data_IF_617545520762
#
_entry.id   IF_617545520762
#
_cell.length_a   1.000
_cell.length_b   1.000
_cell.length_c   1.000
_cell.angle_alpha   90.00
_cell.angle_beta   90.00
_cell.angle_gamma   90.00
#
_symmetry.space_group_name_H-M   'P 1'
#
loop_
_entity.id
_entity.type
_entity.pdbx_description
1 polymer ?
#
# COMPACT_ATOMS: atom_id res chain seq x y z
N UNK A 1 22.45 -13.37 0.23
CA UNK A 1 21.76 -13.88 1.50
C UNK A 1 20.88 -12.78 2.26
N UNK A 2 20.73 -11.59 1.97
CA UNK A 2 20.01 -10.08 2.88
C UNK A 2 18.63 -10.92 2.61
N UNK A 3 18.09 -10.69 1.54
CA UNK A 3 16.95 -11.23 1.26
C UNK A 3 16.47 -12.69 1.15
N UNK A 4 17.34 -13.68 1.54
CA UNK A 4 16.99 -14.74 1.51
C UNK A 4 16.99 -15.18 -0.18
N UNK A 5 17.67 -16.80 -0.08
CA UNK A 5 17.97 -17.72 -1.16
C UNK A 5 16.65 -17.63 -2.55
N UNK A 6 15.42 -18.05 -2.18
CA UNK A 6 14.24 -18.07 -2.37
C UNK A 6 13.58 -16.96 -3.51
N UNK A 7 13.68 -15.76 -2.91
CA UNK A 7 13.71 -14.27 -3.16
C UNK A 7 14.95 -13.77 -4.52
N UNK A 8 15.90 -13.68 -3.59
CA UNK A 8 17.21 -14.05 -4.67
C UNK A 8 17.18 -14.83 -5.99
N UNK A 9 17.02 -16.02 -5.48
CA UNK A 9 16.82 -16.76 -6.82
C UNK A 9 16.18 -16.19 -7.64
N UNK A 10 14.87 -16.05 -7.20
CA UNK A 10 13.66 -15.57 -8.40
C UNK A 10 14.14 -14.22 -9.21
N UNK A 11 14.47 -12.88 -8.29
CA UNK A 11 14.05 -11.76 -8.11
C UNK A 11 15.08 -11.04 -8.23
N UNK A 12 16.84 -11.50 -8.49
CA UNK A 12 17.73 -11.11 -8.41
C UNK A 12 18.17 -9.38 -7.21
N UNK A 13 17.14 -9.23 -6.66
CA UNK A 13 17.00 -7.63 -6.25
C UNK A 13 15.50 -7.90 -5.25
N UNK A 14 15.69 -6.86 -4.38
CA UNK A 14 14.46 -6.81 -3.24
C UNK A 14 13.29 -6.03 -4.57
N UNK A 15 11.96 -6.68 -4.52
CA UNK A 15 11.04 -6.77 -5.19
C UNK A 15 10.21 -5.82 -4.96
N UNK A 16 9.43 -5.14 -3.85
CA UNK A 16 8.27 -4.22 -3.50
C UNK A 16 9.12 -2.68 -2.67
N UNK A 17 8.41 -2.39 -2.39
CA UNK A 17 8.44 -0.85 -2.27
C UNK A 17 7.45 -0.80 -0.74
N UNK A 18 7.65 0.34 0.24
CA UNK A 18 6.84 0.86 1.02
C UNK A 18 6.93 2.24 0.90
N UNK A 19 5.66 3.04 0.93
CA UNK A 19 5.79 4.40 0.89
C UNK A 19 4.71 4.81 1.86
N UNK A 20 4.34 6.31 2.32
CA UNK A 20 3.48 6.96 2.67
C UNK A 20 3.30 8.08 1.81
N UNK A 21 2.00 8.16 1.68
CA UNK A 21 0.82 9.53 0.69
C UNK A 21 0.32 10.20 2.59
N UNK A 22 0.64 11.79 2.62
CA UNK A 22 -0.17 12.26 3.20
C UNK A 22 -0.45 13.85 1.89
N UNK A 23 -1.64 13.85 1.20
CA UNK A 23 -2.01 14.71 0.06
C UNK A 23 -2.64 15.34 0.89
N UNK A 24 -3.03 15.81 2.15
CA UNK A 24 -4.23 17.09 2.42
C UNK A 24 -5.41 16.56 1.26
N UNK A 25 -5.77 15.43 0.99
CA UNK A 25 -6.88 15.49 0.14
C UNK A 25 -6.57 14.18 -1.05
N UNK A 26 -7.83 13.70 -1.59
CA UNK A 26 -7.71 13.32 -2.66
C UNK A 26 -6.63 13.21 -3.95
N UNK A 27 -5.44 12.42 -4.38
CA UNK A 27 -5.08 11.54 -5.62
C UNK A 27 -6.13 11.73 -6.95
N UNK A 28 -5.78 11.69 -8.13
CA UNK A 28 -6.33 12.11 -9.54
C UNK A 28 -6.90 9.98 -9.31
N UNK A 29 -8.07 10.47 -10.01
CA UNK A 29 -8.28 8.79 -10.15
C UNK A 29 -7.52 8.53 -11.28
N UNK A 30 -7.03 7.06 -11.19
CA UNK A 30 -5.54 6.21 -11.84
C UNK A 30 -5.60 5.13 -12.17
N UNK A 31 -4.98 4.35 -12.87
CA UNK A 31 -4.96 3.05 -12.97
C UNK A 31 -3.69 2.37 -12.75
N UNK A 32 -3.37 1.46 -12.26
CA UNK A 32 -2.10 0.81 -12.75
C UNK A 32 -2.20 -0.82 -13.59
N UNK A 33 -0.90 -0.42 -14.33
CA UNK A 33 -1.47 -2.24 -15.21
C UNK A 33 -0.95 -2.69 -15.43
N UNK A 34 -1.17 -4.11 -15.23
CA UNK A 34 -0.64 -5.46 -15.30
C UNK A 34 0.81 -5.63 -16.19
N UNK A 35 1.23 -7.13 -14.94
CA UNK A 35 2.71 -6.96 -15.86
C UNK A 35 2.50 -7.19 -17.51
N UNK A 36 1.59 -7.80 -17.88
CA UNK A 36 1.23 -7.88 -19.72
C UNK A 36 1.34 -6.45 -20.84
N UNK A 37 0.11 -5.68 -19.67
CA UNK A 37 0.28 -4.36 -20.33
C UNK A 37 1.84 -3.46 -20.29
N UNK A 38 2.13 -3.55 -18.73
CA UNK A 38 3.64 -2.87 -18.72
C UNK A 38 4.48 -3.13 -19.52
N UNK A 39 4.73 -4.00 -19.43
CA UNK A 39 5.84 -5.36 -20.37
C UNK A 39 5.65 -4.66 -22.00
N UNK A 40 4.79 -4.10 -22.40
CA UNK A 40 4.69 -2.90 -23.66
C UNK A 40 5.39 -1.67 -24.00
N UNK A 41 5.78 -1.45 -22.50
CA UNK A 41 6.79 0.08 -22.46
C UNK A 41 7.89 -0.27 -21.71
N UNK A 42 8.27 -1.86 -21.51
CA UNK A 42 8.98 -2.12 -20.54
C UNK A 42 9.37 -1.79 -19.22
N UNK A 43 7.90 -1.92 -18.77
CA UNK A 43 7.66 -2.10 -17.20
C UNK A 43 7.19 -3.25 -16.70
N UNK A 44 7.08 -3.13 -15.60
CA UNK A 44 5.95 -3.89 -14.92
C UNK A 44 4.82 -3.56 -13.88
N UNK A 45 4.14 -4.37 -14.04
CA UNK A 45 2.72 -4.88 -13.21
C UNK A 45 2.92 -3.91 -11.78
N UNK A 46 1.88 -3.70 -11.89
CA UNK A 46 1.52 -2.52 -10.27
C UNK A 46 0.85 -2.70 -9.57
N UNK A 47 0.63 -4.08 -8.55
CA UNK A 47 -0.12 -4.18 -7.55
C UNK A 47 0.34 -3.45 -6.37
N UNK A 48 -0.72 -3.10 -5.50
CA UNK A 48 -0.31 -1.99 -4.80
C UNK A 48 -1.35 -2.04 -3.32
N UNK A 49 -1.38 -2.09 -1.95
CA UNK A 49 -2.59 -2.01 -1.01
C UNK A 49 -2.19 -0.66 -0.02
N UNK A 50 -3.03 -0.07 0.42
CA UNK A 50 -3.23 0.79 1.36
C UNK A 50 -3.62 0.29 2.59
N UNK A 51 -2.94 1.24 3.76
CA UNK A 51 -3.64 0.48 5.10
C UNK A 51 -3.58 1.64 5.89
N UNK A 52 -4.25 2.51 6.50
CA UNK A 52 -4.29 2.91 7.10
C UNK A 52 -4.03 3.43 8.94
N UNK A 53 -2.72 3.99 8.92
CA UNK A 53 -2.24 3.79 10.48
C UNK A 53 -2.86 4.83 11.24
N UNK A 54 -3.35 4.57 12.31
CA UNK A 54 -4.05 5.42 13.29
C UNK A 54 -3.17 6.15 14.11
N UNK A 55 -2.09 6.17 14.13
CA UNK A 55 -0.68 7.00 14.72
C UNK A 55 -0.73 8.13 13.87
N UNK A 56 -1.11 8.18 12.41
CA UNK A 56 -1.03 8.98 11.70
C UNK A 56 -2.88 9.48 11.19
N UNK A 57 -3.61 9.14 11.96
CA UNK A 57 -4.97 9.34 11.23
C UNK A 57 -5.79 9.75 12.48
N UNK A 58 -5.30 10.43 13.30
CA UNK A 58 -6.10 10.78 14.72
C UNK A 58 -6.33 12.28 14.48
N UNK A 59 -6.63 12.80 13.86
CA UNK A 59 -6.96 14.51 13.63
C UNK A 59 -8.49 14.25 13.24
N UNK A 60 -8.72 15.36 14.39
CA UNK A 60 -10.82 15.59 13.75
C UNK A 60 -10.93 16.13 12.76
N UNK A 61 -11.75 16.03 11.81
CA UNK A 61 -12.68 17.21 10.92
C UNK A 61 -12.26 17.33 9.61
N UNK A 62 -11.35 16.42 9.00
CA UNK A 62 -11.37 16.28 7.63
C UNK A 62 -12.08 14.79 7.57
N UNK A 63 -13.01 14.75 5.99
CA UNK A 63 -13.89 13.65 5.69
C UNK A 63 -13.03 12.95 5.24
N UNK A 64 -12.86 11.78 5.89
CA UNK A 64 -12.28 10.49 5.53
C UNK A 64 -12.66 10.09 4.48
N UNK A 65 -12.67 9.65 2.92
CA UNK A 65 -12.52 8.89 2.11
C UNK A 65 -11.90 8.36 1.04
N UNK A 66 -12.21 7.89 0.23
CA UNK A 66 -11.74 7.08 -1.18
C UNK A 66 -12.19 7.28 -2.00
N UNK A 67 -11.99 6.95 -3.45
CA UNK A 67 -12.73 6.46 -4.26
C UNK A 67 -12.07 5.08 -5.06
N UNK A 68 -12.83 4.04 -5.00
CA UNK A 68 -12.36 2.74 -5.58
C UNK A 68 -13.60 2.03 -6.43
N UNK A 69 -12.76 1.67 -7.92
CA UNK A 69 -13.66 0.68 -8.75
C UNK A 69 -14.69 2.04 -9.36
N UNK A 70 -15.87 1.28 -9.93
CA UNK A 70 -16.79 2.03 -11.04
C UNK A 70 -18.43 1.75 -10.32
N UNK A 71 -19.04 2.67 -10.60
CA UNK A 71 -20.42 2.19 -10.15
C UNK A 71 -21.01 0.95 -10.59
N UNK A 72 -21.45 0.36 -10.05
CA UNK A 72 -22.64 -0.68 -11.10
C UNK A 72 -23.60 0.00 -11.97
N UNK A 73 -23.22 -0.77 -13.43
CA UNK A 73 -24.40 -0.35 -14.09
C UNK A 73 -24.04 0.71 -14.88
N UNK A 74 -22.72 1.37 -14.94
CA UNK A 74 -21.83 2.12 -15.88
C UNK A 74 -21.16 1.32 -16.72
N UNK A 75 -21.42 1.88 -18.36
CA UNK A 75 -21.09 1.40 -19.05
C UNK A 75 -19.17 1.87 -19.61
N UNK A 76 -19.11 0.85 -20.51
CA UNK A 76 -17.89 1.20 -21.21
C UNK A 76 -17.37 2.56 -21.61
N UNK A 77 -18.99 2.76 -22.50
CA UNK A 77 -18.84 3.69 -23.53
C UNK A 77 -18.78 5.23 -22.67
N UNK A 78 -19.58 5.53 -21.78
CA UNK A 78 -19.51 6.50 -20.72
C UNK A 78 -18.28 6.17 -20.10
N UNK A 79 -17.27 5.54 -19.52
CA UNK A 79 -15.83 5.93 -19.35
C UNK A 79 -15.25 6.14 -20.36
N UNK A 80 -15.36 5.70 -20.94
CA UNK A 80 -14.54 6.27 -22.75
C UNK A 80 -14.58 7.57 -23.00
N UNK A 81 -16.03 8.32 -22.76
CA UNK A 81 -16.30 9.83 -22.84
C UNK A 81 -15.80 10.53 -22.08
N UNK A 82 -15.56 10.11 -21.11
CA UNK A 82 -14.85 10.83 -19.47
C UNK A 82 -13.27 11.27 -20.52
N UNK A 83 -12.68 10.15 -20.68
CA UNK A 83 -11.31 10.26 -20.94
C UNK A 83 -11.00 10.90 -22.40
N UNK A 84 -12.31 10.79 -23.48
CA UNK A 84 -12.07 11.88 -24.60
C UNK A 84 -12.06 12.83 -24.53
N UNK A 85 -12.48 13.44 -23.34
CA UNK A 85 -12.88 14.50 -22.95
C UNK A 85 -12.17 15.35 -21.98
N UNK A 86 -11.00 14.55 -21.73
CA UNK A 86 -10.14 14.90 -20.68
C UNK A 86 -9.58 15.98 -20.91
N UNK A 87 -8.87 16.66 -21.72
CA UNK A 87 -8.58 18.18 -21.86
C UNK A 87 -9.61 19.36 -21.98
N UNK A 88 -10.80 18.68 -21.40
CA UNK A 88 -11.50 20.30 -22.24
C UNK A 88 -12.06 20.68 -20.55
N UNK A 89 -11.76 20.32 -19.26
CA UNK A 89 -11.70 20.75 -18.43
C UNK A 89 -12.22 19.46 -17.13
N UNK A 90 -13.01 19.91 -16.27
CA UNK A 90 -13.61 18.46 -15.44
C UNK A 90 -14.04 17.46 -16.54
N UNK A 91 -13.42 16.14 -16.77
CA UNK A 91 -14.03 15.01 -17.53
C UNK A 91 -14.69 14.42 -16.73
N UNK A 92 -15.22 14.63 -15.26
CA UNK A 92 -16.50 14.03 -14.67
C UNK A 92 -16.84 12.65 -14.45
N UNK A 93 -15.69 12.18 -14.41
CA UNK A 93 -14.94 10.70 -14.08
C UNK A 93 -15.53 10.16 -13.05
N UNK A 94 -15.40 11.28 -11.97
CA UNK A 94 -15.99 10.64 -10.66
C UNK A 94 -16.95 10.40 -10.79
N UNK A 95 -18.56 10.64 -11.65
CA UNK A 95 -19.71 10.83 -11.43
C UNK A 95 -19.49 9.30 -11.38
N UNK A 96 -18.77 8.18 -11.70
CA UNK A 96 -19.29 7.13 -12.15
C UNK A 96 -18.23 5.99 -11.34
N UNK A 97 -17.77 6.69 -10.00
CA UNK A 97 -16.90 6.17 -9.45
C UNK A 97 -17.83 5.52 -8.15
N UNK A 98 -17.05 4.57 -7.38
CA UNK A 98 -17.75 4.15 -6.36
C UNK A 98 -16.73 4.96 -4.89
N UNK A 99 -17.40 5.79 -4.02
CA UNK A 99 -16.83 6.44 -2.44
C UNK A 99 -17.10 5.75 -1.57
N UNK A 100 -15.85 5.21 -0.81
CA UNK A 100 -15.97 4.81 0.50
C UNK A 100 -15.50 5.62 1.43
N UNK A 101 -15.97 5.60 3.12
CA UNK A 101 -15.67 6.23 4.22
C UNK A 101 -14.55 5.44 4.44
N UNK A 102 -13.18 6.22 4.70
CA UNK A 102 -11.91 4.81 5.35
C UNK A 102 -12.47 5.10 6.91
N UNK A 103 -11.72 4.07 7.05
CA UNK A 103 -11.25 3.80 9.04
C UNK A 103 -9.89 3.83 9.15
N UNK A 104 -9.38 4.28 10.13
CA UNK A 104 -8.03 4.08 10.85
C UNK A 104 -8.18 2.52 11.30
N UNK A 105 -6.95 2.12 11.51
CA UNK A 105 -6.61 0.55 11.41
C UNK A 105 -6.85 -0.36 10.29
N UNK A 106 -7.71 0.06 8.71
CA UNK A 106 -8.19 -0.81 7.83
C UNK A 106 -7.44 -0.81 6.73
N UNK A 107 -7.44 -1.53 5.73
CA UNK A 107 -6.72 -1.31 4.23
C UNK A 107 -7.59 -1.70 3.09
N UNK A 108 -6.90 -1.60 1.79
CA UNK A 108 -7.57 -1.89 0.68
C UNK A 108 -6.92 -2.84 0.10
N UNK A 109 -6.85 -3.54 -0.62
CA UNK A 109 -6.21 -4.26 -1.80
C UNK A 109 -6.13 -3.64 -3.42
N UNK A 110 -5.64 -3.27 -3.77
CA UNK A 110 -5.47 -2.68 -4.70
C UNK A 110 -4.88 -3.10 -6.05
N UNK A 111 -5.20 -4.24 -6.87
CA UNK A 111 -4.56 -4.70 -7.74
C UNK A 111 -4.69 -4.09 -9.13
N UNK A 112 -3.58 -4.35 -10.04
CA UNK A 112 -3.78 -3.59 -11.55
C UNK A 112 -5.18 -3.52 -12.26
N UNK A 113 -5.31 -2.59 -12.72
CA UNK A 113 -6.54 -2.48 -13.36
C UNK A 113 -8.09 -2.11 -12.55
N UNK A 114 -7.80 -1.60 -11.40
CA UNK A 114 -8.91 -1.73 -10.33
C UNK A 114 -8.78 0.46 -10.64
N UNK A 115 -9.69 1.12 -10.83
CA UNK A 115 -9.22 2.27 -11.02
C UNK A 115 -9.52 3.13 -9.89
N UNK A 116 -8.97 3.81 -8.96
CA UNK A 116 -8.52 4.11 -7.53
C UNK A 116 -7.89 5.79 -7.69
N UNK A 117 -8.44 6.58 -6.50
CA UNK A 117 -7.96 7.65 -5.88
C UNK A 117 -7.44 7.34 -4.59
N UNK A 118 -6.47 7.57 -4.04
CA UNK A 118 -5.71 7.48 -3.24
C UNK A 118 -6.47 9.15 -2.25
N UNK A 119 -7.16 8.34 -0.95
CA UNK A 119 -8.10 9.55 -0.35
C UNK A 119 -7.78 10.49 0.44
N UNK A 120 -8.31 11.17 1.69
CA UNK A 120 -7.62 11.96 2.48
C UNK A 120 -6.99 11.68 3.62
N UNK A 121 -6.92 10.14 3.98
CA UNK A 121 -5.74 9.55 4.99
C UNK A 121 -4.66 9.60 4.57
N UNK A 122 -3.32 9.69 5.15
CA UNK A 122 -2.33 9.14 5.79
C UNK A 122 -2.28 7.47 5.21
N UNK A 123 -1.44 7.71 4.14
CA UNK A 123 -1.90 5.99 3.62
C UNK A 123 -0.53 5.56 3.56
N UNK A 124 -0.33 3.84 4.24
CA UNK A 124 0.87 3.39 3.96
C UNK A 124 0.67 2.21 3.13
N UNK A 125 1.54 2.83 1.80
CA UNK A 125 1.14 1.41 0.10
C UNK A 125 2.34 0.56 0.20
N UNK A 126 2.26 -0.52 0.62
CA UNK A 126 2.99 -1.51 0.27
C UNK A 126 2.80 -1.42 -1.21
N UNK A 127 3.83 -1.54 -1.88
CA UNK A 127 4.02 -1.92 -3.75
C UNK A 127 4.58 -2.92 -4.42
N UNK A 128 4.42 -3.63 -5.32
CA UNK A 128 5.55 -4.11 -6.48
C UNK A 128 6.62 -2.98 -6.95
N UNK A 129 7.98 -2.79 -6.85
CA UNK A 129 8.66 -2.43 -7.07
C UNK A 129 8.37 -1.88 -9.03
N UNK A 130 7.78 -1.27 -8.74
CA UNK A 130 7.33 -0.50 -10.05
C UNK A 130 6.28 0.86 -9.54
N UNK A 131 6.41 1.62 -10.95
CA UNK A 131 5.84 3.12 -10.84
C UNK A 131 4.98 3.60 -11.78
N UNK A 132 4.69 2.30 -12.33
CA UNK A 132 3.57 2.48 -13.96
C UNK A 132 2.30 2.62 -13.41
N UNK A 133 1.59 4.22 -14.33
CA UNK A 133 0.08 4.10 -13.66
C UNK A 133 -0.21 5.24 -15.23
N UNK A 134 -1.59 5.24 -15.24
CA UNK A 134 -1.90 6.38 -16.29
C UNK A 134 -3.39 7.12 -15.50
N UNK A 135 -3.27 7.96 -15.43
CA UNK A 135 -3.88 9.45 -15.11
C UNK A 135 -5.18 9.47 -15.47
N UNK A 136 -6.37 8.93 -14.96
CA UNK A 136 -7.79 9.14 -15.75
C UNK A 136 -8.98 10.00 -15.57
N UNK A 137 -8.27 10.79 -14.32
CA UNK A 137 -9.45 12.17 -14.10
C UNK A 137 -8.35 13.94 -14.43
N UNK A 138 -9.01 14.45 -14.83
CA UNK A 138 -8.40 15.62 -15.66
C UNK A 138 -8.39 16.84 -14.45
N UNK A 139 -9.41 16.88 -13.86
CA UNK A 139 -9.10 18.07 -13.02
C UNK A 139 -9.04 17.68 -10.91
N UNK A 140 -8.47 17.73 -10.05
CA UNK A 140 -8.76 17.21 -8.57
C UNK A 140 -8.24 18.82 -7.93
N UNK A 141 -9.00 18.87 -6.94
CA UNK A 141 -8.90 20.14 -6.04
C UNK A 141 -8.50 21.34 -6.79
N UNK A 142 -9.23 21.42 -7.78
CA UNK A 142 -8.81 22.76 -8.56
C UNK A 142 -7.66 22.91 -9.62
N UNK A 143 -6.86 21.80 -9.65
CA UNK A 143 -5.73 21.79 -10.10
C UNK A 143 -6.04 20.50 -11.36
N UNK A 144 -5.83 21.20 -12.53
CA UNK A 144 -6.10 20.71 -13.79
C UNK A 144 -4.55 19.02 -14.04
N UNK A 145 -4.55 18.42 -14.71
CA UNK A 145 -3.78 17.10 -14.42
C UNK A 145 -3.60 16.94 -15.95
N UNK A 146 -2.21 16.88 -16.15
CA UNK A 146 -1.40 17.14 -17.71
C UNK A 146 -1.87 15.95 -18.57
N UNK A 147 -2.50 16.25 -19.86
CA UNK A 147 -2.93 15.19 -20.57
C UNK A 147 -1.40 14.06 -20.49
N UNK A 148 -0.48 14.82 -20.51
CA UNK A 148 0.82 13.58 -21.09
C UNK A 148 0.75 12.26 -19.40
N UNK A 149 -0.07 12.47 -18.46
CA UNK A 149 -0.02 11.58 -17.31
C UNK A 149 -1.40 10.61 -17.59
N UNK A 150 -2.22 11.52 -19.06
CA UNK A 150 -3.36 10.34 -19.24
C UNK A 150 -3.13 9.25 -20.01
N UNK A 151 -1.97 9.40 -21.16
CA UNK A 151 -1.03 8.57 -21.88
C UNK A 151 0.76 8.02 -21.00
N UNK A 152 0.23 8.15 -20.00
CA UNK A 152 2.16 7.48 -19.46
C UNK A 152 2.43 6.17 -19.45
N UNK A 153 1.13 5.07 -19.23
CA UNK A 153 1.31 3.88 -19.18
C UNK A 153 1.78 3.61 -20.72
N UNK A 154 0.98 4.42 -21.61
CA UNK A 154 0.93 3.47 -23.22
C UNK A 154 1.94 3.50 -23.83
N UNK A 155 2.24 2.53 -24.88
CA UNK A 155 3.12 2.37 -26.35
C UNK A 155 3.04 4.09 -27.30
N UNK A 156 3.91 4.71 -27.35
CA UNK A 156 4.08 6.22 -28.16
C UNK A 156 3.06 6.19 -29.27
N UNK A 157 3.33 5.23 -30.20
CA UNK A 157 2.25 4.37 -31.28
C UNK A 157 1.02 4.56 -30.79
N UNK A 158 0.59 3.97 -29.65
CA UNK A 158 -1.06 4.09 -29.23
C UNK A 158 -1.83 5.14 -28.67
N UNK A 159 -0.64 6.25 -28.64
CA UNK A 159 -0.86 7.81 -28.02
C UNK A 159 -2.54 8.03 -29.14
N UNK A 160 -3.21 8.32 -28.15
CA UNK A 160 -4.78 8.80 -29.01
C UNK A 160 -5.65 7.83 -29.14
N UNK A 161 -4.93 6.53 -28.78
CA UNK A 161 -5.93 5.69 -29.31
C UNK A 161 -6.93 5.07 -27.71
N UNK A 162 -7.88 5.78 -27.40
CA UNK A 162 -8.63 5.88 -26.49
C UNK A 162 -9.31 4.26 -25.97
N UNK A 163 -9.13 3.36 -26.61
CA UNK A 163 -9.43 1.88 -26.42
C UNK A 163 -8.12 1.33 -25.68
N UNK A 164 -7.15 1.84 -25.94
CA UNK A 164 -5.77 1.13 -25.32
C UNK A 164 -6.06 1.36 -24.03
N UNK A 165 -6.29 2.57 -23.27
CA UNK A 165 -6.57 2.98 -22.23
C UNK A 165 -7.88 2.15 -21.12
N UNK A 166 -8.83 1.65 -22.47
CA UNK A 166 -10.15 1.15 -21.88
C UNK A 166 -9.64 -0.16 -21.28
N UNK A 167 -8.58 -0.74 -22.52
CA UNK A 167 -8.22 -2.34 -21.84
C UNK A 167 -7.20 -2.31 -20.62
N UNK A 168 -7.00 -1.07 -20.64
CA UNK A 168 -5.66 -1.40 -19.02
C UNK A 168 -7.00 -1.83 -17.95
N UNK A 169 -8.14 -1.31 -17.88
CA UNK A 169 -9.30 -1.50 -16.76
C UNK A 169 -9.40 -2.63 -16.87
N UNK A 170 -9.37 -3.09 -15.97
CA UNK A 170 -10.54 -4.95 -15.33
C UNK A 170 -11.51 -4.29 -14.94
N UNK A 171 -12.70 -4.21 -16.23
CA UNK A 171 -13.98 -4.18 -15.80
C UNK A 171 -14.59 -5.01 -15.22
N UNK A 172 -14.51 -6.35 -14.81
CA UNK A 172 -15.50 -6.95 -14.20
C UNK A 172 -15.07 -6.47 -12.91
N UNK A 173 -13.61 -6.46 -12.37
CA UNK A 173 -13.29 -5.98 -11.34
C UNK A 173 -13.71 -4.96 -10.99
N UNK A 174 -14.08 -3.68 -11.70
CA UNK A 174 -14.51 -2.30 -11.71
C UNK A 174 -15.67 -2.13 -11.08
N UNK A 175 -16.51 -2.85 -11.45
CA UNK A 175 -17.75 -2.94 -11.53
C UNK A 175 -18.54 -4.08 -10.86
N UNK A 176 -17.96 -4.62 -10.14
CA UNK A 176 -18.36 -5.70 -9.06
C UNK A 176 -18.87 -4.75 -8.20
N UNK A 177 -20.02 -5.65 -8.13
CA UNK A 177 -21.08 -4.97 -6.62
C UNK A 177 -20.83 -5.15 -5.14
N UNK A 178 -19.90 -6.25 -4.89
CA UNK A 178 -19.21 -6.68 -4.03
C UNK A 178 -17.85 -6.36 -3.50
N UNK A 179 -17.17 -5.25 -4.52
CA UNK A 179 -16.07 -4.56 -4.03
C UNK A 179 -15.23 -4.50 -3.14
N UNK A 180 -16.37 -3.73 -2.45
CA UNK A 180 -15.90 -3.59 -0.89
C UNK A 180 -15.77 -5.28 0.09
N UNK A 181 -16.70 -6.02 -0.10
CA UNK A 181 -15.89 -7.06 0.38
C UNK A 181 -14.99 -8.15 -0.37
N UNK A 182 -14.45 -7.62 -1.07
CA UNK A 182 -13.21 -8.52 -2.26
C UNK A 182 -11.97 -7.88 -1.68
N UNK A 183 -12.15 -6.50 -1.96
CA UNK A 183 -10.97 -5.71 -1.27
C UNK A 183 -10.57 -4.81 -0.31
N UNK A 184 -11.69 -4.86 0.46
CA UNK A 184 -11.69 -4.52 1.86
C UNK A 184 -10.83 -5.31 2.85
N UNK A 185 -9.52 -4.82 3.47
CA UNK A 185 -8.80 -5.35 4.38
C UNK A 185 -9.43 -5.37 6.00
N UNK A 186 -9.98 -5.84 6.70
CA UNK A 186 -9.93 -5.78 8.55
C UNK A 186 -8.66 -6.62 8.27
N UNK A 187 -7.55 -6.23 9.55
CA UNK A 187 -6.27 -6.51 10.11
C UNK A 187 -6.79 -8.10 10.67
N UNK A 188 -6.06 -9.07 10.48
CA UNK A 188 -6.17 -10.29 10.83
C UNK A 188 -5.11 -10.96 12.00
N UNK A 189 -5.21 -11.29 13.51
CA UNK A 189 -4.15 -11.74 14.11
C UNK A 189 -3.74 -13.11 13.10
N UNK A 190 -2.21 -12.78 13.70
CA UNK A 190 -1.39 -13.79 13.23
C UNK A 190 -1.17 -15.27 13.87
N UNK A 191 -1.65 -15.36 14.85
CA UNK A 191 -2.16 -16.03 15.95
C UNK A 191 -3.43 -15.93 17.31
N UNK A 192 -3.18 -16.89 17.90
CA UNK A 192 -4.16 -16.54 19.14
C UNK A 192 -3.56 -14.95 19.54
N UNK A 193 -4.82 -14.18 19.56
CA UNK A 193 -4.75 -12.66 20.47
C UNK A 193 -4.55 -13.31 21.77
N UNK A 194 -4.93 -14.51 22.65
CA UNK A 194 -4.43 -14.16 24.14
C UNK A 194 -3.26 -14.72 24.25
N UNK A 195 -3.17 -15.77 23.41
CA UNK A 195 -1.20 -15.96 23.53
C UNK A 195 -0.55 -14.96 23.35
N UNK A 196 -0.55 -14.39 22.07
CA UNK A 196 0.22 -13.03 22.23
C UNK A 196 0.03 -12.13 22.77
N UNK A 197 -0.90 -11.31 22.88
CA UNK A 197 -1.19 -10.68 24.22
C UNK A 197 -0.36 -11.05 26.19
N UNK A 198 -0.52 -12.36 26.36
CA UNK A 198 0.16 -12.95 27.15
C UNK A 198 1.96 -12.86 27.12
N UNK A 199 2.16 -12.90 26.12
CA UNK A 199 3.69 -12.54 25.79
C UNK A 199 3.91 -11.63 25.30
N UNK A 200 3.44 -10.56 25.41
CA UNK A 200 3.64 -8.54 25.78
C UNK A 200 3.21 -7.92 24.39
N UNK A 201 3.02 -8.76 23.48
CA UNK A 201 2.62 -8.17 22.07
C UNK A 201 1.55 -8.36 21.33
N UNK A 202 1.05 -7.91 20.45
CA UNK A 202 0.39 -8.48 19.30
C UNK A 202 0.65 -7.89 18.15
N UNK A 203 0.67 -8.88 16.60
CA UNK A 203 0.68 -8.94 15.90
C UNK A 203 -0.03 -9.19 14.66
N UNK A 204 -0.76 -8.45 13.86
CA UNK A 204 -2.01 -8.87 12.50
C UNK A 204 -1.22 -8.29 11.18
N UNK A 205 -1.90 -9.34 10.26
CA UNK A 205 -1.60 -9.39 8.95
C UNK A 205 -2.46 -7.46 8.47
N UNK A 206 -2.21 -7.15 7.84
CA UNK A 206 -3.01 -5.66 7.67
C UNK A 206 -2.59 -5.66 6.11
N UNK A 207 -1.78 -6.29 5.04
CA UNK A 207 -2.04 -6.42 3.58
C UNK A 207 -1.60 -8.05 3.50
N UNK A 208 -2.40 -8.37 2.66
CA UNK A 208 -2.36 -10.23 2.60
C UNK A 208 -3.27 -10.30 1.52
N UNK A 209 -3.65 -9.54 0.36
CA UNK A 209 -4.37 -9.91 -0.47
C UNK A 209 -3.68 -10.45 -2.09
N UNK A 210 -2.28 -9.76 -1.98
CA UNK A 210 -1.42 -9.32 -2.79
C UNK A 210 -0.31 -10.63 -3.21
N UNK A 211 -0.20 -11.31 -3.89
CA UNK A 211 1.24 -12.13 -4.17
C UNK A 211 1.99 -10.94 -4.45
N UNK A 212 2.31 -10.32 -4.35
CA UNK A 212 4.07 -9.74 -4.80
C UNK A 212 4.50 -8.85 -3.46
N UNK A 213 3.73 -8.58 -2.39
CA UNK A 213 4.23 -8.52 -1.35
C UNK A 213 3.06 -8.24 -0.28
N UNK A 214 3.23 -8.68 0.95
CA UNK A 214 2.47 -8.47 2.21
C UNK A 214 2.96 -7.54 3.21
N UNK A 215 2.47 -7.39 4.33
CA UNK A 215 2.46 -6.09 5.41
C UNK A 215 2.20 -6.97 6.91
N UNK A 216 2.45 -6.74 7.90
CA UNK A 216 2.16 -6.55 9.45
C UNK A 216 2.01 -5.66 10.05
N UNK A 217 1.47 -5.08 11.32
CA UNK A 217 1.62 -4.28 12.29
C UNK A 217 1.71 -4.89 13.30
N UNK A 218 2.76 -4.82 14.08
CA UNK A 218 3.29 -5.43 15.45
C UNK A 218 3.06 -3.78 16.65
N UNK A 219 2.30 -5.02 17.86
CA UNK A 219 2.72 -3.64 18.74
C UNK A 219 3.22 -4.46 19.69
N UNK A 220 4.15 -3.84 20.27
CA UNK A 220 4.97 -4.22 21.53
C UNK A 220 4.60 -3.38 23.10
N UNK A 221 4.01 -3.99 23.93
CA UNK A 221 3.41 -3.24 25.04
C UNK A 221 4.29 -3.02 25.89
N UNK A 222 3.83 -1.69 26.69
CA UNK A 222 4.76 -1.24 27.68
C UNK A 222 5.68 -1.82 28.56
N UNK A 223 7.05 -2.04 28.74
CA UNK A 223 7.94 -2.51 29.86
C UNK A 223 8.20 -3.94 29.04
N UNK A 224 7.86 -4.42 28.12
CA UNK A 224 7.79 -5.90 27.71
C UNK A 224 9.36 -6.02 26.70
N UNK A 225 9.72 -7.38 27.12
CA UNK A 225 10.80 -7.95 25.82
C UNK A 225 10.12 -8.89 25.58
N UNK A 226 9.90 -9.08 23.93
CA UNK A 226 10.10 -9.76 23.28
C UNK A 226 10.80 -10.61 21.96
N UNK A 227 10.29 -11.61 21.42
CA UNK A 227 10.93 -12.07 20.45
C UNK A 227 10.58 -12.87 19.72
N UNK A 228 10.97 -12.03 18.52
CA UNK A 228 10.07 -11.62 17.38
C UNK A 228 10.39 -13.35 16.16
N UNK A 229 9.65 -13.90 15.90
CA UNK A 229 10.46 -14.79 14.47
C UNK A 229 9.18 -14.49 12.59
N UNK A 230 10.07 -14.30 11.94
CA UNK A 230 9.24 -14.07 10.59
C UNK A 230 10.13 -15.41 9.69
N UNK A 231 9.59 -15.72 8.61
CA UNK A 231 9.82 -16.77 8.00
C UNK A 231 10.72 -15.92 6.59
N UNK A 232 10.92 -14.99 6.26
CA UNK A 232 10.89 -14.24 5.53
C UNK A 232 11.92 -12.90 6.08
N UNK A 233 12.59 -12.21 5.35
CA UNK A 233 13.59 -11.15 5.41
C UNK A 233 12.30 -10.02 4.77
N UNK A 234 12.54 -9.02 5.78
CA UNK A 234 11.42 -7.99 6.17
C UNK A 234 11.83 -5.99 6.18
N UNK A 235 11.62 -5.25 6.00
CA UNK A 235 11.47 -4.04 5.94
C UNK A 235 10.74 -3.90 6.98
N UNK A 236 11.26 -2.38 8.01
CA UNK A 236 10.47 -2.21 9.04
C UNK A 236 10.43 -0.58 9.21
N UNK A 237 9.46 -0.18 9.68
CA UNK A 237 9.07 1.10 9.79
C UNK A 237 8.38 1.66 11.27
N UNK A 238 9.26 2.13 12.11
CA UNK A 238 8.79 2.69 13.51
C UNK A 238 7.59 3.76 13.22
N UNK A 239 6.24 3.63 13.99
CA UNK A 239 5.11 4.67 13.66
C UNK A 239 4.67 4.68 15.01
N UNK A 240 5.53 4.21 16.44
CA UNK A 240 5.45 4.71 17.55
C UNK A 240 6.21 4.51 18.34
N UNK A 241 6.67 5.04 19.74
CA UNK A 241 7.27 4.88 20.90
C UNK A 241 8.81 4.57 20.71
N UNK A 242 9.41 4.38 21.41
CA UNK A 242 10.82 3.66 21.28
C UNK A 242 11.59 2.70 22.14
N UNK A 243 12.58 2.25 21.92
CA UNK A 243 13.29 1.09 22.79
C UNK A 243 14.67 0.34 22.19
N UNK A 244 14.58 -0.93 22.01
CA UNK A 244 15.75 -1.53 21.29
C UNK A 244 15.07 -2.31 20.39
N UNK A 245 15.78 -2.56 19.19
CA UNK A 245 15.98 -3.54 18.44
C UNK A 245 16.99 -4.42 18.35
N UNK A 246 17.77 -5.67 19.11
CA UNK A 246 18.41 -6.48 19.62
C UNK A 246 19.93 -5.32 20.25
N UNK A 247 20.85 -5.09 19.63
CA UNK A 247 21.48 -4.08 19.34
C UNK A 247 21.10 -2.28 19.54
N UNK A 248 20.54 -2.07 18.96
CA UNK A 248 19.98 -0.60 17.89
C UNK A 248 18.67 -0.03 18.94
N UNK A 249 19.18 1.25 18.93
CA UNK A 249 17.96 1.85 19.89
C UNK A 249 16.89 1.99 18.36
N UNK A 250 15.64 2.24 18.77
CA UNK A 250 14.70 2.66 17.80
C UNK A 250 13.85 3.46 18.47
N UNK A 251 13.21 4.63 17.48
CA UNK A 251 12.36 5.62 17.89
C UNK A 251 11.65 5.96 16.70
N UNK A 252 10.47 6.68 17.11
CA UNK A 252 9.77 7.65 16.25
C UNK A 252 9.15 8.65 16.74
N UNK A 253 8.92 10.25 16.47
CA UNK A 253 9.89 10.45 15.02
C UNK A 253 11.23 9.96 15.25
N UNK A 254 11.73 9.90 14.14
CA UNK A 254 13.61 9.96 14.12
C UNK A 254 13.84 11.20 14.03
N UNK A 255 14.88 12.31 14.74
CA UNK A 255 15.47 13.75 13.89
C UNK A 255 16.48 13.16 12.57
N UNK A 256 16.11 13.52 11.51
CA UNK A 256 16.57 13.12 10.56
C UNK A 256 17.96 14.53 10.61
N UNK A 257 19.03 13.79 10.75
CA UNK A 257 20.55 14.78 10.59
C UNK A 257 20.95 14.13 9.21
N UNK A 258 21.91 15.01 8.39
CA UNK A 258 22.45 15.27 7.18
C UNK A 258 23.40 14.40 8.00
N UNK A 259 24.04 12.86 7.03
CA UNK A 259 25.10 12.00 6.58
C UNK A 259 24.91 11.27 8.41
N UNK A 260 23.98 10.78 9.11
CA UNK A 260 23.19 10.26 9.96
C UNK A 260 22.34 9.01 9.61
N UNK A 261 22.24 7.92 9.64
CA UNK A 261 21.25 6.73 9.51
C UNK A 261 20.12 7.25 11.05
N UNK A 262 18.79 7.46 10.63
CA UNK A 262 17.40 7.09 11.35
C UNK A 262 17.75 6.10 12.23
N UNK A 263 16.57 6.07 13.18
CA UNK A 263 16.35 5.10 14.04
C UNK A 263 14.77 4.57 13.90
N UNK A 264 14.02 4.89 13.13
CA UNK A 264 12.94 4.84 12.47
C UNK A 264 12.87 3.62 11.55
N UNK A 265 13.66 3.13 10.41
CA UNK A 265 13.70 2.45 9.57
C UNK A 265 14.85 1.09 9.59
N UNK A 266 14.38 0.10 9.16
CA UNK A 266 15.20 -0.94 8.96
C UNK A 266 15.09 -1.80 7.99
N UNK A 267 16.17 -2.91 7.67
CA UNK A 267 15.94 -3.85 6.78
C UNK A 267 16.49 -5.52 7.89
N UNK A 268 15.33 -6.01 8.49
CA UNK A 268 15.59 -7.13 8.76
C UNK A 268 16.07 -8.63 7.85
N UNK A 269 17.14 -9.01 7.92
CA UNK A 269 17.36 -10.13 7.13
C UNK A 269 16.97 -11.74 6.94
N UNK A 270 16.66 -12.10 6.31
CA UNK A 270 16.00 -13.50 6.32
C UNK A 270 16.74 -14.50 7.52
N UNK A 271 17.82 -14.61 7.86
CA UNK A 271 18.61 -15.13 8.79
C UNK A 271 17.91 -14.60 9.91
N UNK A 272 18.23 -13.44 9.95
CA UNK A 272 17.87 -12.35 11.86
C UNK A 272 16.33 -12.45 11.81
N UNK A 273 15.38 -12.65 10.78
CA UNK A 273 13.88 -12.83 10.99
C UNK A 273 13.81 -14.33 11.53
N UNK A 274 14.29 -14.93 10.72
CA UNK A 274 14.06 -16.92 11.32
C UNK A 274 15.16 -17.01 12.85
N UNK A 275 15.84 -16.14 13.07
CA UNK A 275 16.64 -16.72 14.53
C UNK A 275 15.76 -15.33 15.90
N UNK A 276 15.48 -14.97 15.11
CA UNK A 276 14.37 -14.11 15.66
C UNK A 276 14.75 -12.48 16.51
N UNK A 277 14.22 -11.67 16.27
CA UNK A 277 14.39 -10.39 16.26
C UNK A 277 13.90 -9.87 17.97
N UNK A 278 14.71 -9.72 18.75
CA UNK A 278 14.54 -9.43 20.33
C UNK A 278 14.22 -7.65 20.06
N UNK A 279 12.70 -7.42 20.88
CA UNK A 279 12.19 -6.12 20.55
C UNK A 279 12.13 -5.61 22.39
N UNK A 280 12.19 -4.64 23.00
CA UNK A 280 12.60 -4.08 23.81
C UNK A 280 11.86 -2.77 24.27
N UNK A 281 10.60 -3.20 24.58
CA UNK A 281 10.00 -1.44 25.09
C UNK A 281 10.48 -0.92 25.94
N UNK A 282 10.83 0.29 26.22
CA UNK A 282 11.16 0.91 27.04
C UNK A 282 10.35 1.70 28.03
N UNK A 283 9.25 2.29 27.47
CA UNK A 283 8.19 2.95 28.16
C UNK A 283 7.24 2.05 29.08
N UNK A 284 7.09 2.75 29.83
CA UNK A 284 5.95 2.28 30.75
C UNK A 284 4.67 2.37 30.57
N UNK A 285 4.33 3.14 29.92
CA UNK A 285 2.90 3.86 29.57
C UNK A 285 2.58 3.69 28.14
N UNK A 286 3.53 3.50 26.84
CA UNK A 286 3.34 3.49 25.61
C UNK A 286 4.06 2.60 24.61
N UNK A 287 2.54 2.23 23.72
CA UNK A 287 3.69 0.78 23.19
C UNK A 287 4.65 1.48 22.23
N UNK A 288 5.26 0.35 21.56
CA UNK A 288 5.96 0.30 20.36
C UNK A 288 5.10 0.26 19.18
N UNK A 289 4.80 0.64 18.38
CA UNK A 289 4.19 0.49 17.23
C UNK A 289 5.29 0.10 15.85
N UNK A 290 5.22 -0.76 14.81
CA UNK A 290 6.01 -0.65 13.84
C UNK A 290 4.75 -1.63 12.73
N UNK A 291 5.11 -1.27 11.63
CA UNK A 291 5.14 -1.86 10.23
C UNK A 291 6.17 -2.27 9.65
N UNK A 292 5.92 -4.50 9.22
CA UNK A 292 6.84 -4.49 8.73
C UNK A 292 6.19 -4.94 7.17
N UNK A 293 7.36 -4.88 6.29
CA UNK A 293 6.99 -5.21 4.85
C UNK A 293 7.81 -6.01 4.59
N UNK A 294 6.22 -7.25 3.87
CA UNK A 294 7.66 -8.89 3.12
C UNK A 294 7.51 -8.58 1.75
N UNK A 295 8.44 -8.87 0.63
CA UNK A 295 8.55 -8.93 -0.70
C UNK A 295 7.36 -10.74 -0.69
N UNK A 296 7.25 -10.67 -1.75
CA UNK A 296 6.20 -11.86 -2.46
C UNK A 296 7.01 -13.42 -1.56
N UNK A 297 6.38 -14.37 -2.04
CA UNK A 297 6.67 -15.56 -1.50
C UNK A 297 6.83 -15.61 -0.52
N UNK A 298 6.41 -14.75 0.81
CA UNK A 298 6.40 -15.00 2.25
C UNK A 298 5.58 -16.36 2.52
N UNK A 299 6.13 -17.57 3.47
CA UNK A 299 5.91 -18.90 3.62
C UNK A 299 4.61 -18.64 4.81
N UNK A 300 4.70 -17.64 5.84
CA UNK A 300 4.05 -17.22 6.48
C UNK A 300 2.71 -17.32 6.49
N UNK A 301 2.21 -16.12 5.04
CA UNK A 301 1.06 -15.92 4.62
C UNK A 301 0.33 -17.24 4.13
N UNK A 302 -0.88 -17.71 4.47
CA UNK A 302 -2.28 -18.87 3.89
C UNK A 302 -3.11 -18.49 3.61
N UNK A 303 -3.28 -17.60 3.36
CA UNK A 303 -4.35 -17.19 2.86
C UNK A 303 -4.59 -17.48 1.43
#
# INVERSE_FOLDING_TARGET
>A
QIIGDRLWNEYKSWPMYSKFFDNMGPLPHHVHHNDEKAALIGQKGKPEAYYFPPQLNNHGGDFPYTFIGIAPGTTKEQIKECLVNFSKGDNKITNYSQAYKLEPGTGWDVPPGLLHAPGSMCTYEPQKASDVFAMYQSLVNEAVIPEELLWNGTPKEEVGNYDQLMEVIDWDLNTNPNLLETRFMQPIPVADEAQMEAKGYSEKWICYRSDAFSAKELTVFPGQTVTITDAAAYGLIMMQGHGKMGVWNIETPSLIRYGQLTNDEFFVTEKAAKEGVQITNHSTTDPIVMLKHFGPLNPDLKF
#
